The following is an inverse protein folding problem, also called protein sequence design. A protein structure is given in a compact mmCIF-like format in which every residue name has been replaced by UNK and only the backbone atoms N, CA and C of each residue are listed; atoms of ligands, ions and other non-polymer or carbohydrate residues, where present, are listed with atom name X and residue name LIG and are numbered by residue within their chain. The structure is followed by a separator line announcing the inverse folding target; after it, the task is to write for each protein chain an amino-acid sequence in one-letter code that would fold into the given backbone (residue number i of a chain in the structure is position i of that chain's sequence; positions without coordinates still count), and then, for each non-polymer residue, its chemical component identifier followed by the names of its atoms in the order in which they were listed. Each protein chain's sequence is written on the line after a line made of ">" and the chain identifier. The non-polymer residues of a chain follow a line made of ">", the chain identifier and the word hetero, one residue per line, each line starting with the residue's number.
data_IF_806876078337
#
_entry.id   IF_806876078337
#
_cell.length_a   1.000
_cell.length_b   1.000
_cell.length_c   1.000
_cell.angle_alpha   90.00
_cell.angle_beta   90.00
_cell.angle_gamma   90.00
#
_symmetry.space_group_name_H-M   'P 1'
#
loop_
_entity.id
_entity.type
_entity.pdbx_description
1 polymer ?
#
# COMPACT_ATOMS: atom_id res chain seq x y z
N UNK A 1 -30.33 11.90 16.87
CA UNK A 1 -29.67 12.36 15.12
C UNK A 1 -27.91 11.45 16.10
N UNK A 2 -28.00 10.65 14.94
CA UNK A 2 -26.31 10.02 16.12
C UNK A 2 -25.50 10.46 14.84
N UNK A 3 -24.40 11.33 15.29
CA UNK A 3 -23.60 11.68 14.90
C UNK A 3 -22.41 10.52 14.73
N UNK A 4 -22.56 9.64 13.09
CA UNK A 4 -21.90 8.91 12.97
C UNK A 4 -20.51 9.90 12.98
N UNK A 5 -19.12 9.33 13.16
CA UNK A 5 -18.19 9.61 13.26
C UNK A 5 -17.38 8.57 11.99
N UNK A 6 -17.34 9.17 10.92
CA UNK A 6 -16.55 9.18 9.88
C UNK A 6 -15.25 8.55 9.64
N UNK A 7 -14.85 7.06 9.78
CA UNK A 7 -13.32 7.34 9.73
C UNK A 7 -12.54 7.84 8.68
N UNK A 8 -11.96 8.80 8.36
CA UNK A 8 -10.62 9.03 7.37
C UNK A 8 -9.92 7.51 7.20
N UNK A 9 -9.70 7.27 5.73
CA UNK A 9 -8.40 6.09 5.60
C UNK A 9 -7.76 6.23 4.70
N UNK A 10 -7.07 6.71 4.40
CA UNK A 10 -6.16 6.38 3.36
C UNK A 10 -4.91 5.26 3.80
N UNK A 11 -4.38 4.51 3.46
CA UNK A 11 -3.91 3.16 4.03
C UNK A 11 -3.08 2.95 2.72
N UNK A 12 -2.01 3.50 2.55
CA UNK A 12 -1.02 3.20 1.63
C UNK A 12 -0.11 1.05 1.65
N UNK A 13 -0.70 0.41 2.65
CA UNK A 13 -0.74 -0.97 2.95
C UNK A 13 -1.75 -1.48 2.46
N UNK A 14 -1.48 -2.81 2.08
CA UNK A 14 -2.28 -4.26 1.37
C UNK A 14 -3.40 -4.14 2.40
N UNK A 15 -3.84 -3.68 3.18
CA UNK A 15 -5.29 -3.33 4.03
C UNK A 15 -6.19 -2.04 4.14
N UNK A 16 -6.20 -2.02 2.55
CA UNK A 16 -6.69 -0.98 1.82
C UNK A 16 -8.46 -1.32 1.92
N UNK A 17 -8.78 -1.49 3.60
CA UNK A 17 -9.76 -1.55 3.67
C UNK A 17 -10.82 0.07 3.86
N UNK A 18 -11.27 0.52 2.52
CA UNK A 18 -11.67 1.40 2.83
C UNK A 18 -11.95 2.17 1.44
N UNK A 19 -13.35 1.40 0.52
CA UNK A 19 -13.67 2.28 -0.65
C UNK A 19 -15.08 2.70 -0.38
N UNK A 20 -15.26 3.49 0.66
CA UNK A 20 -16.65 4.40 1.11
C UNK A 20 -16.07 5.75 -0.07
N UNK A 21 -16.99 6.09 -0.85
CA UNK A 21 -17.03 7.41 -1.43
C UNK A 21 -17.48 8.46 -0.13
N UNK A 22 -16.22 9.00 0.02
CA UNK A 22 -16.33 10.22 1.27
C UNK A 22 -16.66 11.22 0.54
N UNK A 23 -18.14 11.54 1.04
CA UNK A 23 -18.03 13.08 0.86
C UNK A 23 -16.80 13.78 1.72
N UNK A 24 -16.60 14.88 0.70
CA UNK A 24 -15.48 16.33 1.19
C UNK A 24 -15.98 16.36 2.68
N UNK A 25 -15.11 16.15 3.52
CA UNK A 25 -14.77 16.11 4.52
C UNK A 25 -15.82 18.01 5.08
N UNK A 26 -16.58 17.67 5.77
CA UNK A 26 -17.11 19.14 6.77
C UNK A 26 -16.07 20.19 7.26
N UNK A 27 -15.01 19.59 7.73
CA UNK A 27 -14.04 19.84 8.40
C UNK A 27 -12.62 19.43 8.14
N UNK A 28 -11.43 20.29 8.13
CA UNK A 28 -9.87 19.27 8.36
C UNK A 28 -10.06 18.78 9.00
N UNK A 29 -9.33 17.52 8.90
CA UNK A 29 -8.60 16.48 10.07
C UNK A 29 -7.48 16.19 10.12
N UNK A 30 -7.45 15.71 11.30
CA UNK A 30 -5.41 14.98 10.95
C UNK A 30 -5.75 13.56 11.79
N UNK A 31 -5.52 12.93 11.24
CA UNK A 31 -5.29 11.42 12.34
C UNK A 31 -4.00 10.87 12.37
N UNK A 32 -3.94 9.82 13.27
CA UNK A 32 -2.63 9.38 13.62
C UNK A 32 -2.60 7.74 13.87
N UNK A 33 -2.16 6.60 12.73
CA UNK A 33 -2.30 5.46 13.29
C UNK A 33 -1.28 4.69 13.94
N UNK A 34 -0.77 3.57 14.76
CA UNK A 34 0.02 2.60 14.85
C UNK A 34 -0.75 1.21 14.56
N UNK A 35 -0.38 -0.08 13.93
CA UNK A 35 -0.19 -1.44 13.81
C UNK A 35 0.74 -1.92 13.81
N UNK A 36 0.48 -3.50 13.81
CA UNK A 36 1.18 -4.32 13.79
C UNK A 36 0.46 -6.06 12.85
N UNK A 37 1.64 -6.03 11.77
CA UNK A 37 0.64 -7.30 10.70
C UNK A 37 1.59 -8.41 11.07
N UNK A 38 1.02 -9.71 10.40
CA UNK A 38 1.98 -10.75 10.53
C UNK A 38 2.88 -10.82 9.39
N UNK A 39 2.51 -10.60 8.45
CA UNK A 39 3.44 -10.34 7.38
C UNK A 39 3.32 -8.50 6.15
N UNK A 40 4.40 -7.93 6.14
CA UNK A 40 4.06 -6.39 5.27
C UNK A 40 3.75 -7.19 4.29
N UNK A 41 2.83 -7.20 3.24
CA UNK A 41 2.98 -7.42 1.61
C UNK A 41 2.29 -5.74 1.16
N UNK A 42 3.25 -5.66 -0.05
CA UNK A 42 2.81 -4.50 -1.00
C UNK A 42 2.97 -4.97 -2.37
N UNK A 43 1.87 -4.81 -2.88
CA UNK A 43 1.40 -5.41 -4.37
C UNK A 43 1.70 -7.03 -4.55
N UNK A 44 1.23 -7.74 -3.41
CA UNK A 44 1.22 -9.25 -3.18
C UNK A 44 2.29 -9.25 -2.36
N UNK A 45 3.56 -8.73 -2.70
CA UNK A 45 5.37 -8.97 -3.02
C UNK A 45 5.45 -8.70 -0.81
N UNK A 46 6.22 -10.07 0.09
CA UNK A 46 6.48 -9.52 0.88
C UNK A 46 7.42 -8.69 0.92
N UNK A 47 7.37 -7.83 2.25
CA UNK A 47 8.49 -6.65 2.49
C UNK A 47 8.62 -7.10 3.68
N UNK A 48 8.55 -7.81 4.64
CA UNK A 48 8.84 -8.28 5.76
C UNK A 48 9.80 -9.94 6.04
N UNK A 49 9.63 -10.66 4.39
CA UNK A 49 10.53 -11.66 4.75
C UNK A 49 9.74 -12.96 5.36
N UNK A 50 8.00 -12.39 5.33
CA UNK A 50 7.19 -13.19 5.64
C UNK A 50 6.87 -12.97 7.41
N UNK A 51 7.28 -12.05 7.80
CA UNK A 51 7.78 -11.95 9.20
C UNK A 51 6.92 -11.03 9.52
N UNK A 52 6.69 -10.87 10.83
CA UNK A 52 5.52 -9.08 11.22
C UNK A 52 6.19 -8.10 11.28
N UNK A 53 5.58 -7.21 11.02
CA UNK A 53 6.10 -5.72 10.75
C UNK A 53 5.40 -4.74 11.79
N UNK A 54 5.88 -3.87 12.29
CA UNK A 54 5.16 -2.38 13.14
C UNK A 54 5.12 -1.40 12.01
N UNK A 55 4.08 -0.90 11.88
CA UNK A 55 3.63 0.40 11.02
C UNK A 55 3.03 1.48 11.68
N UNK A 56 3.13 2.60 10.64
CA UNK A 56 2.47 3.62 11.63
C UNK A 56 2.57 5.03 10.88
N UNK A 57 2.18 5.73 11.08
CA UNK A 57 1.34 7.06 9.85
C UNK A 57 0.61 8.09 10.55
N UNK A 58 0.30 9.19 10.17
CA UNK A 58 -0.31 10.40 9.65
C UNK A 58 -0.61 11.15 8.52
N UNK A 59 -2.14 11.00 8.59
CA UNK A 59 -2.93 11.62 7.55
C UNK A 59 -3.58 13.34 7.92
N UNK A 60 -3.36 14.29 7.47
CA UNK A 60 -4.15 16.15 7.50
C UNK A 60 -4.72 15.77 6.06
N UNK A 61 -6.10 15.41 5.86
CA UNK A 61 -7.57 16.11 4.91
C UNK A 61 -7.99 17.68 5.43
N UNK A 62 -7.76 18.09 4.29
CA UNK A 62 -8.28 19.50 4.08
C UNK A 62 -9.63 19.32 3.74
N UNK A 63 -10.08 20.40 4.54
CA UNK A 63 -11.97 20.21 3.57
C UNK A 63 -12.49 20.50 2.31
N UNK A 64 -11.42 21.38 1.64
CA UNK A 64 -10.75 21.97 0.07
C UNK A 64 -10.89 20.57 -0.69
N UNK A 65 -10.39 19.44 -0.30
CA UNK A 65 -10.50 18.23 -0.78
C UNK A 65 -8.83 17.82 -1.07
N UNK A 66 -8.02 18.77 -0.57
CA UNK A 66 -6.13 18.63 -0.32
C UNK A 66 -5.92 17.90 0.59
N UNK A 67 -4.98 16.27 0.27
CA UNK A 67 -4.11 16.15 1.74
C UNK A 67 -3.11 15.71 1.66
N UNK A 68 -2.25 15.23 2.98
CA UNK A 68 -1.06 14.85 2.72
C UNK A 68 -0.75 14.13 3.97
N UNK A 69 0.47 13.23 4.02
CA UNK A 69 0.30 12.33 5.07
C UNK A 69 1.32 11.74 4.81
N UNK A 70 1.97 11.07 6.00
CA UNK A 70 3.32 10.11 5.64
C UNK A 70 2.72 8.88 6.64
N UNK A 71 3.66 7.57 6.07
CA UNK A 71 3.04 6.42 6.39
C UNK A 71 4.62 5.45 6.63
N UNK A 72 4.96 4.96 7.44
CA UNK A 72 6.05 3.96 7.42
C UNK A 72 5.83 2.38 8.07
N UNK A 73 7.25 1.70 7.83
CA UNK A 73 6.88 0.12 8.11
C UNK A 73 8.40 -0.06 8.23
N UNK A 74 8.51 -1.09 9.24
CA UNK A 74 10.04 -2.02 9.14
C UNK A 74 10.05 -2.76 8.28
N UNK A 75 10.70 -2.93 7.20
CA UNK A 75 11.34 -3.80 6.30
C UNK A 75 12.21 -4.70 6.51
N UNK A 76 12.68 -5.42 5.80
CA UNK A 76 13.17 -6.56 5.45
C UNK A 76 14.20 -6.77 4.14
N UNK A 77 13.66 -6.78 2.48
CA UNK A 77 13.60 -7.19 1.82
C UNK A 77 15.11 -6.55 1.19
N UNK A 78 15.06 -5.02 1.30
CA UNK A 78 16.33 -4.51 0.92
C UNK A 78 17.51 -5.44 1.44
N UNK A 79 17.44 -5.47 2.69
CA UNK A 79 19.02 -6.19 3.89
C UNK A 79 18.84 -7.78 3.59
N UNK A 80 17.87 -8.19 3.10
CA UNK A 80 17.72 -9.28 2.26
C UNK A 80 18.93 -9.30 1.10
N UNK A 81 18.88 -8.28 0.64
CA UNK A 81 19.93 -8.22 -1.07
C UNK A 81 21.89 -8.40 -0.23
N UNK A 82 22.82 -9.17 -0.62
CA UNK A 82 23.63 -9.74 -0.41
C UNK A 82 24.62 -8.33 -0.68
N UNK A 83 25.97 -8.39 0.46
CA UNK A 83 26.32 -6.60 0.91
C UNK A 83 25.27 -5.47 0.81
N UNK A 84 24.16 -5.67 1.32
CA UNK A 84 23.07 -4.98 1.55
C UNK A 84 23.12 -4.16 3.30
N UNK A 85 23.70 -3.46 3.79
CA UNK A 85 23.79 -3.16 5.41
C UNK A 85 22.56 -2.71 6.33
N UNK A 86 21.85 -1.64 5.45
CA UNK A 86 20.78 -0.47 5.43
C UNK A 86 19.68 -1.02 4.75
N UNK A 87 18.58 0.37 5.00
CA UNK A 87 17.13 0.03 4.45
C UNK A 87 16.05 -0.98 5.60
N UNK A 88 16.53 -0.83 6.91
CA UNK A 88 15.12 -1.43 6.63
C UNK A 88 13.92 -1.18 7.32
N UNK A 89 13.44 0.27 6.76
CA UNK A 89 12.83 0.97 7.21
C UNK A 89 12.15 1.66 6.21
N UNK A 90 11.02 1.74 5.50
CA UNK A 90 10.35 2.40 4.48
C UNK A 90 9.26 3.27 5.31
N UNK A 91 9.51 4.60 4.62
CA UNK A 91 8.69 6.10 4.97
C UNK A 91 8.16 6.31 3.16
N UNK A 92 6.96 6.45 3.58
CA UNK A 92 6.42 6.68 2.69
C UNK A 92 5.61 8.54 2.99
N UNK A 93 6.07 8.87 1.89
CA UNK A 93 5.26 10.38 1.48
C UNK A 93 3.93 11.09 0.42
N UNK A 94 3.25 11.14 0.78
CA UNK A 94 2.36 11.53 -0.08
C UNK A 94 1.19 12.79 0.10
N UNK A 95 0.84 13.06 -1.06
CA UNK A 95 0.06 13.97 -0.86
C UNK A 95 -1.08 14.37 -2.47
N UNK A 96 -2.15 14.41 -2.20
CA UNK A 96 -3.22 14.31 -3.16
C UNK A 96 -4.26 15.68 -3.18
N UNK A 97 -5.34 15.55 -4.07
CA UNK A 97 -6.33 15.82 -4.07
C UNK A 97 -7.63 14.67 -4.89
N UNK A 98 -9.05 15.12 -3.75
CA UNK A 98 -9.59 14.05 -4.19
C UNK A 98 -11.04 14.90 -3.75
N UNK A 99 -11.87 14.48 -4.62
CA UNK A 99 -13.08 15.37 -4.81
C UNK A 99 -14.83 14.49 -5.32
N UNK A 100 -15.65 14.13 -5.90
CA UNK A 100 -16.84 13.78 -5.97
C UNK A 100 -17.11 14.36 -7.06
N UNK A 101 -18.15 13.74 -8.13
CA UNK A 101 -18.61 14.58 -9.44
C UNK A 101 -19.77 13.43 -9.10
N UNK A 102 -20.89 14.15 -8.88
CA UNK A 102 -21.84 12.93 -8.75
C UNK A 102 -21.70 12.05 -7.89
N UNK A 103 -22.13 10.44 -8.37
CA UNK A 103 -21.77 9.45 -7.96
C UNK A 103 -20.32 8.77 -8.00
N UNK A 104 -19.65 9.80 -8.39
CA UNK A 104 -17.78 8.92 -9.06
C UNK A 104 -16.81 10.31 -8.24
N UNK A 105 -16.08 9.11 -7.34
CA UNK A 105 -15.21 10.17 -6.51
C UNK A 105 -13.54 10.11 -7.44
N UNK A 106 -13.40 11.27 -7.09
CA UNK A 106 -11.58 10.64 -7.70
C UNK A 106 -10.65 10.99 -6.91
N UNK A 107 -9.47 10.30 -7.29
CA UNK A 107 -8.28 10.44 -6.11
C UNK A 107 -7.09 11.18 -7.50
N UNK A 108 -6.64 12.10 -7.27
CA UNK A 108 -5.12 12.32 -7.77
C UNK A 108 -4.01 12.88 -7.02
N UNK A 109 -3.09 12.23 -6.76
CA UNK A 109 -1.75 12.26 -5.96
C UNK A 109 -0.25 11.73 -6.72
N UNK A 110 0.16 12.25 -5.45
CA UNK A 110 1.80 11.58 -5.56
C UNK A 110 1.88 11.13 -4.31
N UNK A 111 3.57 10.23 -4.23
CA UNK A 111 3.46 9.20 -3.50
C UNK A 111 5.20 9.02 -3.64
N UNK A 112 5.80 9.42 -2.38
CA UNK A 112 7.20 8.95 -2.83
C UNK A 112 7.34 7.43 -1.92
N UNK A 113 8.08 6.87 -2.11
CA UNK A 113 8.68 5.78 -1.28
C UNK A 113 10.35 5.85 -0.79
N UNK A 114 10.41 6.28 0.35
CA UNK A 114 12.20 6.34 0.83
C UNK A 114 12.51 5.39 1.80
N UNK A 115 13.75 4.61 1.49
CA UNK A 115 13.84 3.41 2.14
C UNK A 115 15.33 4.55 2.97
N UNK A 116 14.78 4.57 4.35
CA UNK A 116 15.63 5.20 5.17
C UNK A 116 17.20 4.67 5.28
N UNK A 117 18.46 5.36 4.38
CA UNK A 117 19.44 4.76 4.20
C UNK A 117 19.95 3.71 3.33
N UNK A 118 18.86 3.34 2.37
CA UNK A 118 18.93 2.22 1.52
C UNK A 118 20.69 2.53 1.17
N UNK A 119 21.21 1.34 0.63
CA UNK A 119 22.74 1.03 -0.14
C UNK A 119 22.87 0.09 -1.28
N UNK A 120 21.17 0.07 -1.65
CA UNK A 120 21.24 -1.22 -2.62
C UNK A 120 21.97 -0.68 -3.87
N UNK A 121 22.45 0.32 -4.10
CA UNK A 121 23.05 0.76 -5.29
C UNK A 121 24.42 0.38 -5.52
N UNK A 122 24.75 0.47 -4.11
CA UNK A 122 26.39 0.36 -3.95
C UNK A 122 26.60 -1.17 -3.44
N UNK A 123 25.70 -2.10 -3.22
CA UNK A 123 26.03 -3.27 -3.13
C UNK A 123 25.61 -4.26 -3.99
N UNK A 124 25.20 -4.07 -5.13
CA UNK A 124 24.50 -4.88 -6.36
C UNK A 124 24.46 -4.23 -7.65
N UNK A 125 25.90 -4.74 -8.34
CA UNK A 125 25.82 -4.25 -9.63
C UNK A 125 24.87 -4.32 -10.50
N UNK A 126 24.37 -2.99 -10.83
CA UNK A 126 23.56 -3.13 -11.47
C UNK A 126 22.02 -2.41 -11.28
N UNK A 127 22.17 -2.38 -9.96
CA UNK A 127 21.24 -2.21 -9.24
C UNK A 127 21.13 -0.37 -9.01
N UNK A 128 20.05 0.12 -8.81
CA UNK A 128 20.09 1.77 -8.79
C UNK A 128 19.10 1.84 -7.33
N UNK A 129 19.20 3.34 -6.75
CA UNK A 129 18.39 3.46 -5.59
C UNK A 129 17.18 3.05 -5.43
N UNK A 130 16.90 2.11 -4.49
CA UNK A 130 15.29 1.55 -3.99
C UNK A 130 14.28 2.89 -4.32
N UNK A 131 14.36 4.15 -3.71
CA UNK A 131 13.57 5.20 -3.35
C UNK A 131 13.11 5.12 -5.12
N UNK A 132 11.69 5.75 -4.82
CA UNK A 132 10.55 5.80 -6.06
C UNK A 132 9.79 6.57 -5.73
N UNK A 133 9.37 7.32 -6.79
CA UNK A 133 8.23 8.71 -7.05
C UNK A 133 7.46 7.88 -7.87
N UNK A 134 6.14 8.10 -7.36
CA UNK A 134 4.81 7.96 -8.05
C UNK A 134 4.05 8.87 -8.27
N UNK A 135 3.28 9.03 -9.41
CA UNK A 135 1.91 10.13 -9.21
C UNK A 135 1.14 9.16 -9.61
N UNK A 136 -0.48 9.44 -9.30
CA UNK A 136 -1.81 8.17 -9.22
C UNK A 136 -2.61 8.92 -9.72
N UNK A 137 -3.50 8.54 -10.35
CA UNK A 137 -5.07 8.74 -10.32
C UNK A 137 -5.94 7.26 -9.80
N UNK A 138 -7.06 7.31 -9.04
CA UNK A 138 -8.23 6.12 -8.54
C UNK A 138 -9.51 7.33 -9.07
N UNK A 139 -10.33 5.95 -9.31
CA UNK A 139 -11.83 6.12 -9.59
C UNK A 139 -12.59 5.18 -8.96
N UNK A 140 -13.28 5.90 -7.83
CA UNK A 140 -14.59 5.31 -7.27
C UNK A 140 -15.98 5.53 -7.44
N UNK A 141 -16.56 4.47 -7.74
CA UNK A 141 -18.04 4.12 -8.17
C UNK A 141 -18.42 3.03 -7.09
N UNK A 142 -19.55 3.65 -6.52
CA UNK A 142 -20.59 2.79 -5.21
C UNK A 142 -18.85 1.85 -4.08
N UNK A 143 -19.11 0.33 -4.20
CA UNK A 143 -17.97 -0.49 -3.48
C UNK A 143 -16.81 -0.12 -4.80
N UNK A 144 -16.57 -0.39 -5.92
CA UNK A 144 -15.92 -0.42 -7.05
C UNK A 144 -14.52 1.02 -7.06
N UNK A 145 -13.48 0.60 -6.37
CA UNK A 145 -11.85 1.75 -7.17
C UNK A 145 -11.39 0.93 -8.25
N UNK A 146 -11.46 1.45 -8.75
CA UNK A 146 -10.11 1.54 -10.21
C UNK A 146 -9.08 2.57 -9.82
N UNK A 147 -7.80 1.97 -9.73
CA UNK A 147 -6.31 3.27 -9.42
C UNK A 147 -5.10 2.61 -10.54
N UNK A 148 -4.40 3.89 -10.98
CA UNK A 148 -3.50 3.50 -11.93
C UNK A 148 -2.12 4.47 -11.25
N UNK A 149 -1.39 4.26 -10.81
CA UNK A 149 -0.08 4.37 -10.40
C UNK A 149 1.14 4.27 -11.46
N UNK A 150 1.89 5.54 -11.60
CA UNK A 150 2.70 5.60 -12.81
C UNK A 150 4.02 5.83 -12.07
N UNK A 151 4.97 5.36 -11.92
CA UNK A 151 6.06 5.68 -11.65
C UNK A 151 7.27 6.57 -12.56
N UNK A 152 7.39 7.33 -11.98
CA UNK A 152 7.90 8.90 -12.83
C UNK A 152 9.87 8.89 -12.55
N UNK A 153 10.35 8.10 -11.97
CA UNK A 153 11.89 7.48 -11.86
C UNK A 153 12.00 5.96 -11.52
N UNK A 154 12.91 5.55 -11.50
CA UNK A 154 13.27 4.25 -11.37
C UNK A 154 12.42 3.30 -10.33
N UNK A 155 12.26 1.98 -10.95
CA UNK A 155 10.76 1.36 -9.57
C UNK A 155 11.52 0.43 -8.85
N UNK A 156 11.71 0.63 -7.17
CA UNK A 156 12.40 -0.30 -5.89
C UNK A 156 13.64 -0.65 -6.59
N UNK A 157 14.69 -0.39 -7.34
CA UNK A 157 15.83 -0.49 -7.56
C UNK A 157 16.19 -1.25 -8.87
N UNK A 158 14.97 -1.24 -9.64
CA UNK A 158 15.36 -1.97 -10.87
C UNK A 158 16.05 -1.09 -12.08
N UNK A 159 16.87 -1.23 -12.38
CA UNK A 159 17.82 0.21 -13.47
C UNK A 159 16.61 0.34 -14.71
N UNK A 160 16.78 1.73 -15.26
CA UNK A 160 16.09 1.66 -16.47
C UNK A 160 14.43 1.53 -16.65
N UNK A 161 13.78 1.50 -15.27
CA UNK A 161 12.73 1.22 -14.99
C UNK A 161 11.80 2.72 -14.76
N UNK A 162 12.24 3.62 -15.03
CA UNK A 162 10.57 4.87 -15.16
C UNK A 162 9.86 4.32 -16.29
N UNK A 163 9.29 4.80 -16.19
CA UNK A 163 7.55 4.63 -16.40
C UNK A 163 7.11 3.20 -16.27
N UNK A 164 7.57 2.40 -15.33
CA UNK A 164 6.53 1.34 -15.04
C UNK A 164 5.32 2.02 -14.32
N UNK A 165 4.28 0.95 -14.32
CA UNK A 165 2.91 1.47 -13.49
C UNK A 165 2.09 0.40 -12.67
N UNK A 166 1.36 0.55 -12.19
CA UNK A 166 0.19 -0.30 -11.30
C UNK A 166 -0.60 -0.30 -11.58
N UNK A 167 -1.74 -0.96 -11.97
CA UNK A 167 -3.28 -1.15 -12.42
C UNK A 167 -3.95 -1.95 -10.96
N UNK A 168 -4.63 -1.37 -10.06
CA UNK A 168 -5.57 -1.80 -8.91
C UNK A 168 -6.88 -1.61 -9.39
N UNK A 169 -7.74 -2.73 -8.99
CA UNK A 169 -8.94 -2.94 -9.21
C UNK A 169 -9.70 -3.45 -7.62
N UNK A 170 -10.27 -2.91 -6.89
CA UNK A 170 -10.68 -2.91 -5.56
C UNK A 170 -12.36 -3.42 -5.33
N UNK A 171 -12.99 -3.74 -4.85
CA UNK A 171 -14.23 -3.63 -3.94
C UNK A 171 -14.23 -3.77 -2.79
N UNK A 172 -14.84 -3.04 -1.94
CA UNK A 172 -14.87 -2.78 -0.84
C UNK A 172 -16.82 -2.80 -0.45
N UNK A 173 -16.97 -4.24 0.20
CA UNK A 173 -18.36 -4.30 0.50
C UNK A 173 -18.20 -4.07 2.12
N UNK A 174 -19.78 -3.26 2.66
CA UNK A 174 -20.29 -3.74 3.97
C UNK A 174 -20.76 -4.93 3.97
N UNK A 175 -20.38 -5.49 4.74
CA UNK A 175 -21.44 -6.43 5.35
C UNK A 175 -22.56 -6.45 6.33
N UNK A 176 -22.12 -5.17 6.79
CA UNK A 176 -22.81 -4.68 8.48
C UNK A 176 -22.52 -4.79 9.77
N UNK A 177 -22.49 -4.57 10.86
CA UNK A 177 -21.79 -4.67 12.25
C UNK A 177 -20.57 -4.43 12.55
N UNK A 178 -20.06 -3.53 11.28
CA UNK A 178 -18.35 -3.78 11.73
C UNK A 178 -17.75 -4.33 11.06
N UNK A 179 -18.16 -4.97 10.24
CA UNK A 179 -17.56 -6.08 9.28
C UNK A 179 -17.48 -5.97 7.73
N UNK A 180 -16.44 -6.04 7.34
CA UNK A 180 -15.75 -5.58 5.58
C UNK A 180 -15.20 -6.60 5.04
N UNK A 181 -15.58 -7.07 3.69
CA UNK A 181 -14.65 -7.85 2.37
C UNK A 181 -14.68 -6.95 1.54
N UNK A 182 -13.06 -6.77 0.89
CA UNK A 182 -12.34 -6.72 -0.02
C UNK A 182 -11.75 -7.87 -0.85
N UNK A 183 -12.28 -8.10 -2.34
CA UNK A 183 -11.53 -8.54 -3.14
C UNK A 183 -10.50 -7.46 -3.82
N UNK A 184 -9.36 -7.77 -4.35
CA UNK A 184 -8.42 -6.99 -5.08
C UNK A 184 -7.74 -8.06 -5.53
N UNK A 185 -7.65 -7.16 -7.16
CA UNK A 185 -6.22 -7.67 -8.00
C UNK A 185 -5.75 -6.35 -8.52
N UNK A 186 -4.89 -6.82 -8.72
CA UNK A 186 -3.46 -5.90 -9.43
C UNK A 186 -2.86 -6.55 -10.97
N UNK A 187 -2.12 -5.42 -11.05
CA UNK A 187 -1.05 -5.92 -12.36
C UNK A 187 0.01 -4.93 -12.31
N UNK A 188 1.51 -5.29 -11.75
CA UNK A 188 2.58 -4.19 -11.76
C UNK A 188 3.39 -4.45 -12.78
N UNK A 189 3.28 -3.87 -13.30
CA UNK A 189 4.12 -3.87 -15.49
C UNK A 189 5.81 -3.22 -14.67
N UNK A 190 7.04 -3.80 -15.02
CA UNK A 190 8.17 -3.10 -14.58
C UNK A 190 8.99 -3.14 -15.98
N UNK A 191 8.77 -1.73 -16.30
CA UNK A 191 9.29 -1.08 -17.78
C UNK A 191 10.99 -1.60 -17.89
N UNK A 192 11.30 -2.48 -18.79
CA UNK A 192 12.64 -3.03 -19.51
C UNK A 192 13.19 -4.14 -17.96
N UNK A 193 12.28 -4.99 -17.02
CA UNK A 193 12.43 -5.97 -16.68
C UNK A 193 10.75 -7.03 -16.54
N UNK A 194 10.69 -7.20 -17.10
CA UNK A 194 9.80 -7.88 -17.93
C UNK A 194 9.12 -9.62 -16.86
N UNK A 195 9.98 -9.96 -17.02
CA UNK A 195 10.08 -11.10 -16.04
C UNK A 195 9.96 -10.58 -14.58
N UNK A 196 10.10 -9.54 -13.98
CA UNK A 196 9.54 -9.28 -12.89
C UNK A 196 8.16 -8.70 -12.69
N UNK A 197 7.38 -8.53 -13.88
CA UNK A 197 6.04 -8.08 -13.88
C UNK A 197 5.12 -8.80 -13.75
N UNK A 198 3.94 -8.77 -12.60
CA UNK A 198 3.45 -9.95 -12.51
C UNK A 198 1.94 -9.39 -11.47
N UNK A 199 1.01 -10.43 -11.53
CA UNK A 199 -0.49 -9.96 -11.25
C UNK A 199 -0.58 -10.60 -10.04
N UNK A 200 -1.06 -9.79 -9.00
CA UNK A 200 -1.23 -9.92 -7.63
C UNK A 200 -2.65 -9.95 -6.86
N UNK A 201 -3.32 -10.85 -6.18
CA UNK A 201 -4.87 -10.73 -6.04
C UNK A 201 -4.35 -10.95 -3.90
N UNK A 202 -5.56 -10.18 -3.19
CA UNK A 202 -6.08 -10.61 -2.27
C UNK A 202 -7.37 -10.42 -2.14
N UNK A 203 -7.83 -11.12 -0.84
CA UNK A 203 -9.03 -11.49 -0.58
C UNK A 203 -9.27 -10.79 1.02
N UNK A 204 -9.54 -9.79 1.82
CA UNK A 204 -9.54 -9.17 2.53
C UNK A 204 -10.95 -8.94 3.91
N UNK A 205 -10.73 -9.81 4.96
CA UNK A 205 -11.99 -9.66 5.62
C UNK A 205 -11.03 -8.62 7.08
N UNK A 206 -12.20 -7.35 7.45
CA UNK A 206 -11.97 -6.12 8.20
C UNK A 206 -12.84 -6.57 9.21
N UNK A 207 -12.73 -6.80 10.59
CA UNK A 207 -14.28 -6.19 11.55
C UNK A 207 -13.24 -4.47 12.37
N UNK A 208 -14.12 -3.67 12.39
CA UNK A 208 -13.74 -2.61 13.40
C UNK A 208 -14.75 -2.93 15.06
N UNK A 209 -13.43 -3.30 15.74
CA UNK A 209 -14.06 -3.64 17.04
C UNK A 209 -14.21 -1.94 17.77
N UNK A 210 -14.53 -0.82 16.72
CA UNK A 210 -14.63 0.38 17.52
C UNK A 210 -13.73 0.93 18.51
N UNK A 211 -13.97 2.26 18.93
CA UNK A 211 -12.93 3.21 19.33
C UNK A 211 -11.81 3.32 18.48
N UNK A 212 -11.21 3.44 17.44
CA UNK A 212 -10.51 3.80 16.45
C UNK A 212 -9.71 2.19 15.96
N UNK A 213 -10.18 0.92 16.67
CA UNK A 213 -9.24 -0.13 16.45
C UNK A 213 -10.04 -1.28 15.50
N UNK A 214 -9.13 -1.77 14.39
CA UNK A 214 -8.86 -2.36 13.02
C UNK A 214 -8.46 -3.33 13.45
N UNK A 215 -9.36 -4.90 13.33
CA UNK A 215 -8.60 -5.79 12.93
C UNK A 215 -8.93 -6.74 11.21
N UNK A 216 -8.23 -7.10 11.15
CA UNK A 216 -7.70 -7.97 9.50
C UNK A 216 -7.34 -8.84 9.39
N UNK A 217 -7.85 -9.86 8.45
CA UNK A 217 -7.50 -11.24 7.99
C UNK A 217 -7.40 -11.11 6.22
N UNK A 218 -6.50 -11.77 6.13
CA UNK A 218 -6.12 -11.55 4.43
C UNK A 218 -5.69 -12.95 3.71
N UNK A 219 -6.26 -13.54 2.77
CA UNK A 219 -5.43 -14.32 1.65
C UNK A 219 -4.49 -13.91 0.63
N UNK A 220 -3.38 -13.39 0.63
CA UNK A 220 -2.43 -12.95 -0.25
C UNK A 220 -1.82 -13.40 -1.50
N UNK A 221 -1.60 -13.03 -2.42
CA UNK A 221 -0.56 -13.59 -3.24
C UNK A 221 -0.39 -12.78 -4.74
N UNK A 222 0.58 -13.58 -5.52
CA UNK A 222 0.58 -13.46 -7.00
C UNK A 222 1.11 -14.76 -7.81
N UNK A 223 1.13 -14.03 -8.97
CA UNK A 223 1.48 -14.79 -10.09
C UNK A 223 3.17 -15.41 -10.17
N UNK A 224 3.99 -14.11 -9.25
CA UNK A 224 5.30 -14.18 -9.54
C UNK A 224 5.93 -15.27 -9.69
N UNK A 225 7.26 -15.80 -10.08
CA UNK A 225 7.94 -16.64 -9.84
C UNK A 225 8.82 -16.79 -9.00
N UNK A 226 9.34 -17.68 -8.00
CA UNK A 226 10.43 -18.08 -6.94
C UNK A 226 11.72 -17.74 -7.31
N UNK A 227 11.88 -17.92 -8.62
CA UNK A 227 12.82 -17.82 -8.88
C UNK A 227 13.46 -15.79 -9.45
N UNK A 228 12.67 -15.31 -9.58
CA UNK A 228 12.61 -13.41 -9.56
C UNK A 228 12.51 -12.95 -8.01
N UNK A 229 11.47 -13.57 -6.97
CA UNK A 229 11.08 -13.33 -5.77
C UNK A 229 11.60 -13.97 -4.81
N UNK A 230 12.49 -14.50 -4.65
CA UNK A 230 12.61 -15.21 -3.25
C UNK A 230 13.97 -14.47 -2.64
N UNK A 231 14.21 -13.99 -0.99
CA UNK A 231 15.24 -13.84 -0.53
C UNK A 231 16.54 -15.08 -0.84
N UNK A 232 17.78 -14.78 -0.26
CA UNK A 232 18.83 -15.19 -0.40
C UNK A 232 19.13 -16.31 0.33
N UNK A 233 18.00 -16.88 0.99
CA UNK A 233 17.26 -17.98 1.91
C UNK A 233 16.43 -18.85 1.31
N UNK A 234 16.20 -18.60 0.25
CA UNK A 234 15.13 -19.29 -0.73
C UNK A 234 13.73 -19.28 0.11
N UNK A 235 13.42 -17.93 0.54
CA UNK A 235 11.57 -17.62 1.07
C UNK A 235 11.09 -17.49 0.03
N UNK A 236 9.62 -18.03 -0.66
CA UNK A 236 9.11 -16.79 -1.83
C UNK A 236 8.50 -15.81 -1.12
N UNK A 237 8.48 -14.84 -1.48
CA UNK A 237 7.77 -13.33 -0.94
C UNK A 237 6.64 -13.52 -1.62
N UNK A 238 6.56 -13.52 -2.75
CA UNK A 238 5.47 -13.91 -3.66
C UNK A 238 4.25 -15.23 -3.53
N UNK A 239 4.80 -15.63 -2.81
CA UNK A 239 3.44 -16.90 -2.08
C UNK A 239 2.43 -16.76 -1.70
N UNK A 240 0.96 -17.27 -2.21
CA UNK A 240 0.03 -17.12 -1.44
C UNK A 240 0.39 -17.49 0.19
N UNK A 241 -0.43 -16.86 1.02
CA UNK A 241 -0.21 -17.08 2.39
C UNK A 241 -1.61 -15.99 2.98
N UNK A 242 -1.93 -16.43 4.05
CA UNK A 242 -2.40 -15.51 5.07
C UNK A 242 -1.98 -14.45 5.78
N UNK A 243 -2.45 -13.40 6.04
CA UNK A 243 -2.26 -12.20 6.44
C UNK A 243 -2.66 -11.29 7.39
N UNK A 244 -2.69 -11.15 8.94
CA UNK A 244 -3.62 -10.78 10.14
C UNK A 244 -2.92 -9.78 10.47
N UNK A 245 -3.65 -8.50 10.45
CA UNK A 245 -3.45 -7.33 11.11
C UNK A 245 -4.42 -6.60 12.01
N UNK A 246 -3.16 -5.76 12.85
CA UNK A 246 -4.64 -4.93 13.77
C UNK A 246 -3.80 -3.86 13.84
N UNK A 247 -4.83 -2.80 13.73
CA UNK A 247 -4.04 -1.10 13.51
C UNK A 247 -5.19 -0.57 14.50
N UNK A 248 -4.92 0.74 14.93
CA UNK A 248 -5.32 1.60 16.07
C UNK A 248 -5.07 2.97 14.94
N UNK A 249 -6.32 3.42 14.93
CA UNK A 249 -6.59 5.07 14.73
C UNK A 249 -6.85 5.99 15.89
N UNK A 250 -6.35 7.39 15.59
CA UNK A 250 -6.38 8.11 16.91
C UNK A 250 -6.32 9.47 16.50
#
# INVERSE_FOLDING_TARGET
>A
MKNILVPSLLTLSLLSVTGVAQAQAAESTLSFNAGVVSDYRYRGISQSRLEPAVQGGFDYADKSGFYVGAWGSTIKWIKDTPGVTKGSTEIDLYGGYKSTVGSLAYDVGFLRYEYLNNNLQNATAGAVNANTNEVYGALTYGPVTAKYSHAISNLFGFANSKNSYYLDLSANYDLGDGYTLTPHVGYQSIKNNADYSYTDYALTFGKDMGGGLMLTAAVVGTDTSKSFYATPAGKFTGRTGAVVGLKYTF
#
